data_IF_581943478004
#
_entry.id   IF_581943478004
#
_cell.length_a   1.000
_cell.length_b   1.000
_cell.length_c   1.000
_cell.angle_alpha   90.00
_cell.angle_beta   90.00
_cell.angle_gamma   90.00
#
_symmetry.space_group_name_H-M   'P 1'
#
loop_
_entity.id
_entity.type
_entity.pdbx_description
1 polymer ?
#
# COMPACT_ATOMS: atom_id res chain seq x y z
N UNK A 1 8.40 -11.77 -1.68
CA UNK A 1 8.07 -12.06 -0.34
C UNK A 1 6.69 -11.29 -0.46
N UNK A 2 5.72 -12.32 -0.23
CA UNK A 2 4.03 -12.00 -0.23
C UNK A 2 3.45 -11.25 1.07
N UNK A 3 2.91 -10.06 1.06
CA UNK A 3 2.56 -9.00 2.23
C UNK A 3 1.36 -9.66 2.56
N UNK A 4 -0.54 -10.02 1.71
CA UNK A 4 -1.27 -9.58 1.80
C UNK A 4 -2.21 -11.01 2.71
N UNK A 5 -2.90 -11.02 2.68
CA UNK A 5 -3.64 -12.15 3.47
C UNK A 5 -4.68 -13.10 2.50
N UNK A 6 -4.97 -12.23 1.82
CA UNK A 6 -6.35 -12.61 0.54
C UNK A 6 -5.49 -13.70 -0.72
N UNK A 7 -6.43 -14.43 -1.32
CA UNK A 7 -6.05 -15.48 -1.81
C UNK A 7 -6.08 -14.84 -3.71
N UNK A 8 -7.06 -13.85 -4.01
CA UNK A 8 -7.50 -13.58 -5.03
C UNK A 8 -6.64 -12.58 -5.71
N UNK A 9 -6.02 -11.76 -4.40
CA UNK A 9 -5.11 -10.45 -5.32
C UNK A 9 -3.85 -11.16 -4.19
N UNK A 10 -2.82 -11.24 -5.19
CA UNK A 10 -1.18 -11.42 -4.50
C UNK A 10 -0.57 -9.97 -4.53
N UNK A 11 -0.28 -9.52 -3.13
CA UNK A 11 0.54 -8.21 -3.05
C UNK A 11 2.06 -8.39 -2.64
N UNK A 12 2.97 -8.66 -3.57
CA UNK A 12 4.36 -9.37 -3.02
C UNK A 12 5.52 -8.04 -3.68
N UNK A 13 6.45 -7.88 -2.71
CA UNK A 13 7.47 -7.02 -2.81
C UNK A 13 8.79 -8.39 -3.12
N UNK A 14 9.23 -7.73 -4.11
CA UNK A 14 10.37 -8.80 -4.74
C UNK A 14 11.72 -8.11 -3.93
N UNK A 15 12.14 -7.28 -3.90
CA UNK A 15 13.68 -7.06 -2.89
C UNK A 15 13.50 -7.18 -1.47
N UNK A 16 14.13 -8.05 -0.73
CA UNK A 16 13.96 -7.73 0.45
C UNK A 16 14.94 -8.80 0.92
N UNK A 17 15.94 -7.55 1.90
CA UNK A 17 15.57 -6.90 2.51
C UNK A 17 15.44 -5.32 1.65
N UNK A 18 14.36 -4.56 2.03
CA UNK A 18 14.32 -3.48 1.45
C UNK A 18 15.37 -2.30 1.77
N UNK A 19 16.58 -1.68 0.89
CA UNK A 19 16.98 -0.84 0.54
C UNK A 19 16.90 0.40 0.70
N UNK A 20 16.98 0.87 2.18
CA UNK A 20 16.84 2.97 2.36
C UNK A 20 17.68 3.52 1.53
N UNK A 21 17.27 5.31 1.57
CA UNK A 21 17.86 5.79 0.64
C UNK A 21 18.42 5.55 -0.94
N UNK A 22 17.76 4.86 -1.78
CA UNK A 22 18.14 4.18 -3.22
C UNK A 22 17.79 5.26 -4.18
N UNK A 23 16.26 6.33 -3.38
CA UNK A 23 16.17 7.47 -4.09
C UNK A 23 15.05 6.70 -5.47
N UNK A 24 14.74 5.15 -5.21
CA UNK A 24 13.78 4.78 -6.24
C UNK A 24 12.47 4.59 -5.30
N UNK A 25 11.41 4.69 -6.04
CA UNK A 25 10.46 4.53 -5.42
C UNK A 25 10.14 2.95 -5.46
N UNK A 26 9.71 2.24 -4.22
CA UNK A 26 8.99 1.01 -4.00
C UNK A 26 7.80 0.46 -4.76
N UNK A 27 8.47 -0.56 -5.95
CA UNK A 27 7.03 -0.66 -6.33
C UNK A 27 6.82 -2.69 -5.63
N UNK A 28 5.55 -3.01 -5.54
CA UNK A 28 4.63 -4.11 -5.06
C UNK A 28 4.42 -4.67 -6.31
N UNK A 29 4.56 -5.69 -6.92
CA UNK A 29 3.94 -6.97 -7.59
C UNK A 29 2.43 -7.09 -7.33
N UNK A 30 1.53 -6.59 -7.84
CA UNK A 30 0.33 -6.86 -7.44
C UNK A 30 -0.23 -7.87 -9.19
N UNK A 31 -0.63 -9.62 -8.30
CA UNK A 31 -1.01 -10.47 -9.30
C UNK A 31 -2.42 -10.85 -9.34
N UNK A 32 -3.45 -11.11 -9.94
CA UNK A 32 -5.10 -11.46 -9.51
C UNK A 32 -5.14 -12.67 -10.36
N UNK A 33 -5.45 -13.57 -9.40
CA UNK A 33 -5.43 -15.39 -9.16
C UNK A 33 -7.27 -15.39 -10.05
N UNK A 34 -8.17 -15.01 -10.21
CA UNK A 34 -9.51 -14.86 -10.06
C UNK A 34 -10.08 -14.27 -11.81
N UNK A 35 -10.77 -14.40 -11.94
CA UNK A 35 -11.92 -14.11 -13.31
C UNK A 35 -12.21 -12.76 -12.85
N UNK A 36 -12.62 -12.53 -11.78
CA UNK A 36 -12.58 -10.48 -11.77
C UNK A 36 -12.05 -9.84 -12.28
N UNK A 37 -12.44 -8.52 -11.92
CA UNK A 37 -11.55 -7.40 -12.12
C UNK A 37 -11.61 -6.73 -10.89
N UNK A 38 -10.49 -5.98 -10.27
CA UNK A 38 -10.73 -5.80 -9.25
C UNK A 38 -10.30 -3.92 -9.45
N UNK A 39 -10.67 -3.29 -8.27
CA UNK A 39 -9.96 -1.60 -8.04
C UNK A 39 -9.47 -1.92 -6.78
N UNK A 40 -7.91 -1.03 -6.96
CA UNK A 40 -7.06 -1.06 -5.68
C UNK A 40 -7.09 0.31 -5.62
N UNK A 41 -6.74 1.76 -4.56
CA UNK A 41 -6.58 2.73 -3.92
C UNK A 41 -5.53 2.31 -3.86
N UNK A 42 -4.19 2.65 -4.56
CA UNK A 42 -2.43 3.15 -4.04
C UNK A 42 -2.44 3.39 -2.85
N UNK A 43 -3.17 4.10 -1.75
CA UNK A 43 -3.22 4.94 -0.92
C UNK A 43 -4.50 4.20 -0.05
N UNK A 44 -5.37 3.80 -0.14
CA UNK A 44 -6.27 3.06 0.29
C UNK A 44 -5.88 2.53 2.14
N UNK A 45 -4.51 1.68 1.73
CA UNK A 45 -4.23 0.73 2.84
C UNK A 45 -4.14 1.70 4.17
N UNK A 46 -4.90 1.79 5.07
CA UNK A 46 -4.80 2.13 6.55
C UNK A 46 -4.47 1.00 7.62
N UNK A 47 -3.58 1.91 8.50
CA UNK A 47 -3.60 1.40 9.55
C UNK A 47 -2.66 1.85 10.69
N UNK A 48 -1.58 0.63 10.96
CA UNK A 48 -0.19 1.32 11.99
C UNK A 48 0.94 0.63 11.31
N UNK A 49 1.88 1.30 11.36
CA UNK A 49 3.20 1.02 10.80
C UNK A 49 4.39 1.19 11.95
N UNK A 50 4.88 0.71 12.38
CA UNK A 50 5.99 1.23 13.00
C UNK A 50 7.48 0.35 12.69
N UNK A 51 8.64 0.96 13.53
CA UNK A 51 9.68 -0.05 12.97
C UNK A 51 10.43 -0.49 14.11
N UNK A 52 11.33 -1.86 14.47
CA UNK A 52 12.10 -2.38 15.55
C UNK A 52 13.61 -2.04 15.33
N UNK A 53 14.14 -1.89 16.07
CA UNK A 53 15.67 -1.53 16.03
C UNK A 53 16.12 -2.62 16.80
N UNK A 54 16.60 -3.62 16.16
CA UNK A 54 17.42 -4.53 17.21
C UNK A 54 16.46 -5.68 18.25
N UNK A 55 15.23 -5.25 17.59
CA UNK A 55 14.12 -6.40 18.43
C UNK A 55 13.40 -5.12 19.07
N UNK A 56 13.61 -4.04 19.09
CA UNK A 56 12.66 -2.99 19.88
C UNK A 56 11.96 -1.90 19.12
N UNK A 57 10.86 -1.55 19.55
CA UNK A 57 10.15 -0.49 18.60
C UNK A 57 10.87 1.25 19.11
N UNK A 58 11.35 1.52 18.12
CA UNK A 58 11.91 3.03 17.86
C UNK A 58 11.20 4.20 17.73
N UNK A 59 11.37 5.38 18.31
CA UNK A 59 10.64 6.36 18.33
C UNK A 59 10.96 6.96 16.45
N UNK A 60 10.09 7.72 15.73
CA UNK A 60 10.50 8.35 14.71
C UNK A 60 11.35 9.89 15.45
N UNK A 61 12.00 10.12 14.53
CA UNK A 61 13.40 11.25 15.13
C UNK A 61 12.40 12.30 14.24
N UNK A 62 11.22 12.29 13.52
CA UNK A 62 10.30 13.18 12.55
C UNK A 62 9.48 12.56 11.92
N UNK A 63 8.92 13.68 11.19
CA UNK A 63 7.27 13.08 10.58
C UNK A 63 6.84 14.53 9.56
N UNK A 64 6.96 13.44 8.32
CA UNK A 64 6.46 14.15 7.73
C UNK A 64 5.58 15.58 7.21
N UNK A 65 5.19 17.17 7.26
CA UNK A 65 4.60 17.60 6.79
C UNK A 65 3.73 17.58 5.37
N UNK A 66 2.87 16.45 5.68
CA UNK A 66 1.84 16.60 4.78
C UNK A 66 0.60 17.65 4.94
N UNK A 67 0.29 17.95 3.62
CA UNK A 67 -1.77 18.57 3.19
C UNK A 67 -2.31 17.56 3.46
N UNK A 68 -3.27 17.84 3.22
CA UNK A 68 -4.49 16.81 2.83
C UNK A 68 -4.68 16.87 1.22
N UNK A 69 -4.53 15.49 0.77
CA UNK A 69 -4.54 15.04 -0.84
C UNK A 69 -6.15 14.59 -0.89
N UNK A 70 -6.67 15.21 -1.90
CA UNK A 70 -8.25 15.18 -2.18
C UNK A 70 -8.38 14.86 -3.74
N UNK A 71 -9.23 13.58 -4.48
CA UNK A 71 -9.55 13.86 -5.86
C UNK A 71 -11.20 14.25 -6.09
N UNK A 72 -10.76 15.49 -6.62
CA UNK A 72 -12.15 16.27 -6.69
C UNK A 72 -12.53 16.06 -7.97
N UNK A 73 -12.63 15.17 -8.99
CA UNK A 73 -13.69 14.43 -9.59
C UNK A 73 -13.00 12.94 -10.41
N UNK A 74 -14.15 12.86 -11.45
CA UNK A 74 -14.10 11.35 -11.70
C UNK A 74 -12.41 10.61 -12.50
N UNK A 75 -11.92 11.80 -13.30
CA UNK A 75 -10.96 12.15 -14.11
C UNK A 75 -9.85 12.07 -12.96
N UNK A 76 -9.66 12.58 -11.75
CA UNK A 76 -8.66 12.07 -10.39
C UNK A 76 -8.66 10.87 -10.53
N UNK A 77 -9.81 9.96 -10.09
CA UNK A 77 -9.93 8.52 -9.61
C UNK A 77 -9.52 7.83 -10.32
N UNK A 78 -9.97 8.33 -12.00
CA UNK A 78 -9.43 7.15 -13.27
C UNK A 78 -7.90 7.26 -13.10
N UNK A 79 -7.31 8.83 -12.73
CA UNK A 79 -5.91 8.64 -12.96
C UNK A 79 -5.24 7.61 -12.19
N UNK A 80 -5.77 7.94 -10.53
CA UNK A 80 -5.20 7.03 -9.50
C UNK A 80 -5.38 5.60 -8.80
N UNK A 81 -6.93 5.35 -9.46
CA UNK A 81 -7.03 4.26 -8.97
C UNK A 81 -6.71 3.60 -9.93
N UNK A 82 -6.33 1.76 -9.03
CA UNK A 82 -5.74 0.73 -10.14
C UNK A 82 -6.83 -0.12 -10.75
N UNK A 83 -6.54 -0.19 -11.65
CA UNK A 83 -7.63 -1.92 -12.20
C UNK A 83 -6.37 -2.65 -12.61
N UNK A 84 -6.90 -3.67 -11.77
CA UNK A 84 -6.31 -5.07 -12.32
C UNK A 84 -6.93 -6.01 -13.14
N UNK A 85 -6.98 -6.25 -14.12
CA UNK A 85 -7.43 -6.96 -14.86
C UNK A 85 -7.49 -9.01 -14.76
N UNK A 86 -8.41 -9.62 -14.76
CA UNK A 86 -8.38 -10.81 -15.16
C UNK A 86 -7.39 -11.10 -15.18
N UNK A 87 -6.68 -12.61 -14.23
CA UNK A 87 -4.96 -13.55 -14.68
C UNK A 87 -3.98 -12.43 -15.11
N UNK A 88 -4.00 -10.89 -14.52
CA UNK A 88 -2.74 -10.31 -14.86
C UNK A 88 -2.11 -10.15 -13.86
N UNK A 89 -0.74 -9.58 -13.88
CA UNK A 89 -0.38 -8.64 -12.83
C UNK A 89 0.37 -7.23 -13.94
N UNK A 90 0.45 -6.41 -12.72
CA UNK A 90 1.32 -5.22 -12.76
C UNK A 90 1.99 -5.15 -11.42
N UNK A 91 2.77 -4.11 -12.08
CA UNK A 91 4.02 -3.47 -10.70
C UNK A 91 3.69 -2.07 -10.79
N UNK A 92 3.47 -1.80 -9.30
CA UNK A 92 3.04 -0.48 -9.13
C UNK A 92 3.40 0.24 -7.45
N UNK A 93 3.88 1.46 -7.37
CA UNK A 93 3.92 1.76 -5.64
C UNK A 93 2.61 1.70 -5.39
N UNK A 94 2.40 1.40 -3.87
CA UNK A 94 1.59 1.52 -2.65
C UNK A 94 1.79 2.08 -1.74
N UNK A 95 1.35 2.80 -1.18
CA UNK A 95 0.88 3.08 0.56
C UNK A 95 0.42 2.19 1.24
N UNK A 96 1.76 0.93 2.01
CA UNK A 96 0.95 0.23 2.62
C UNK A 96 0.74 0.66 4.03
N UNK A 97 0.71 1.84 4.35
CA UNK A 97 0.15 2.45 6.10
C UNK A 97 0.24 4.42 5.29
N UNK A 98 -0.96 4.78 4.54
CA UNK A 98 -1.11 6.64 4.72
C UNK A 98 -1.16 7.08 5.50
N UNK A 99 -1.90 6.47 6.45
CA UNK A 99 -1.24 7.50 7.60
C UNK A 99 0.29 7.72 8.17
N UNK A 100 1.38 6.48 8.17
CA UNK A 100 2.28 6.67 8.71
C UNK A 100 3.12 7.55 8.01
N UNK A 101 3.95 8.77 8.24
CA UNK A 101 4.51 10.12 7.80
C UNK A 101 6.08 9.84 8.71
N UNK A 102 6.51 8.78 9.60
CA UNK A 102 7.59 8.67 10.32
C UNK A 102 8.32 8.19 9.73
N UNK A 103 9.40 9.40 9.59
CA UNK A 103 10.79 9.47 9.48
C UNK A 103 11.91 8.73 10.94
N UNK A 104 12.71 8.27 10.63
CA UNK A 104 13.75 7.19 11.10
C UNK A 104 14.61 7.68 10.90
N UNK A 105 16.10 7.64 11.71
CA UNK A 105 17.49 7.94 11.50
C UNK A 105 18.28 6.52 11.80
N UNK A 106 18.50 5.81 10.72
CA UNK A 106 19.25 4.89 10.50
C UNK A 106 20.67 4.12 10.59
N UNK A 107 21.35 3.56 11.83
CA UNK A 107 22.29 3.12 11.90
C UNK A 107 22.76 2.16 11.16
N UNK A 108 24.36 2.16 9.93
CA UNK A 108 24.52 0.73 9.37
C UNK A 108 24.96 -0.56 10.26
N UNK A 109 25.29 -0.17 11.54
CA UNK A 109 25.23 -1.28 12.29
C UNK A 109 23.86 -1.79 12.82
N UNK A 110 22.85 -1.47 12.67
CA UNK A 110 21.90 -2.28 13.66
C UNK A 110 21.13 -2.49 12.42
N UNK A 111 20.23 -3.31 12.40
CA UNK A 111 18.82 -4.78 11.89
C UNK A 111 17.57 -4.15 12.69
N UNK A 112 17.25 -3.41 12.09
CA UNK A 112 15.79 -2.31 11.26
C UNK A 112 14.68 -4.07 10.68
N UNK A 113 13.47 -3.75 11.10
CA UNK A 113 11.79 -4.38 10.96
C UNK A 113 10.74 -2.99 11.18
N UNK A 114 10.29 -2.92 9.64
CA UNK A 114 9.20 -1.87 9.13
C UNK A 114 8.23 -3.30 9.71
N UNK A 115 7.66 -2.88 10.69
CA UNK A 115 6.30 -4.03 10.96
C UNK A 115 5.11 -3.09 10.43
N UNK A 116 4.10 -3.66 9.21
CA UNK A 116 3.15 -2.78 9.25
C UNK A 116 1.97 -4.04 9.36
N UNK A 117 0.70 -3.26 9.53
CA UNK A 117 -0.42 -3.73 10.49
C UNK A 117 -1.70 -2.71 9.11
N UNK A 118 -1.93 -3.36 8.38
CA UNK A 118 -3.38 -2.39 7.62
C UNK A 118 -4.16 -2.76 6.73
N UNK A 119 -5.22 -2.45 6.32
CA UNK A 119 -6.40 -2.73 5.46
C UNK A 119 -6.56 -2.16 4.60
N UNK A 120 -7.09 -2.63 3.64
CA UNK A 120 -7.79 -1.78 2.31
C UNK A 120 -9.36 -2.05 1.70
N UNK A 121 -10.17 -1.37 2.14
CA UNK A 121 -11.67 -1.83 1.51
C UNK A 121 -12.32 -0.70 0.85
N UNK A 122 -13.64 -0.63 0.44
CA UNK A 122 -14.57 0.29 -0.19
C UNK A 122 -14.35 1.70 -0.05
N UNK A 123 -14.55 1.69 2.06
CA UNK A 123 -14.63 3.05 2.67
C UNK A 123 -13.29 3.78 2.45
N UNK A 124 -12.77 2.72 2.54
CA UNK A 124 -10.77 3.92 2.42
C UNK A 124 -10.38 4.02 0.82
N UNK A 125 -10.82 3.20 -0.26
CA UNK A 125 -10.65 3.42 -1.54
C UNK A 125 -11.56 4.72 -1.99
N UNK A 126 -12.87 5.21 -1.08
CA UNK A 126 -13.85 5.82 -1.39
C UNK A 126 -13.57 7.75 -0.93
N UNK A 127 -12.99 7.60 0.55
CA UNK A 127 -12.73 8.57 1.32
C UNK A 127 -12.16 9.73 0.69
N UNK A 128 -11.23 9.74 -0.35
CA UNK A 128 -10.11 10.60 -1.01
C UNK A 128 -11.71 10.97 -2.19
N UNK A 129 -12.53 10.91 -2.30
CA UNK A 129 -13.62 11.52 -3.27
C UNK A 129 -13.98 10.51 -4.19
N UNK A 130 -13.25 9.21 -4.54
CA UNK A 130 -14.22 8.26 -5.57
C UNK A 130 -15.24 7.92 -5.74
N UNK A 131 -16.18 7.92 -4.61
CA UNK A 131 -17.82 6.98 -4.49
C UNK A 131 -18.09 7.39 -5.87
N UNK A 132 -18.39 7.88 -6.55
CA UNK A 132 -19.29 8.13 -7.70
C UNK A 132 -18.39 7.31 -8.86
N UNK A 133 -17.40 7.64 -9.21
CA UNK A 133 -16.32 6.45 -10.00
C UNK A 133 -16.47 5.27 -10.01
N UNK A 134 -15.86 4.36 -8.52
CA UNK A 134 -16.14 3.60 -7.89
C UNK A 134 -17.48 2.70 -8.04
N UNK A 135 -18.58 3.45 -7.69
CA UNK A 135 -20.16 2.99 -8.12
C UNK A 135 -20.39 2.82 -8.90
N UNK A 136 -19.85 3.97 -10.17
CA UNK A 136 -19.83 3.14 -11.63
C UNK A 136 -19.49 1.66 -12.27
N UNK A 137 -18.15 2.00 -11.68
CA UNK A 137 -17.10 0.44 -12.05
C UNK A 137 -18.07 -0.26 -11.82
N UNK A 138 -18.37 -0.35 -10.11
CA UNK A 138 -19.13 -1.87 -9.70
C UNK A 138 -20.37 -2.18 -10.19
N UNK A 139 -20.93 -0.89 -10.56
CA UNK A 139 -22.45 -1.72 -11.67
C UNK A 139 -21.87 -2.62 -12.86
N UNK A 140 -20.68 -2.60 -13.31
CA UNK A 140 -19.71 -2.98 -14.83
C UNK A 140 -19.34 -4.48 -14.31
N UNK A 141 -19.46 -4.65 -12.86
CA UNK A 141 -18.94 -6.23 -11.93
C UNK A 141 -17.62 -6.10 -11.54
N UNK A 142 -17.02 -4.72 -11.57
CA UNK A 142 -15.76 -4.32 -10.96
C UNK A 142 -16.14 -4.75 -9.48
N UNK A 143 -14.95 -5.11 -8.84
CA UNK A 143 -14.61 -5.67 -7.15
C UNK A 143 -13.60 -4.42 -6.59
N UNK A 144 -14.26 -3.60 -5.38
CA UNK A 144 -13.26 -3.00 -4.92
C UNK A 144 -12.23 -4.18 -3.48
N UNK A 145 -10.60 -4.08 -3.77
CA UNK A 145 -9.86 -5.34 -3.47
C UNK A 145 -10.53 -4.63 -1.33
N UNK A 146 -10.56 -6.18 -0.84
CA UNK A 146 -11.16 -6.15 0.39
C UNK A 146 -9.97 -6.63 1.15
N UNK A 147 -8.96 -6.28 1.49
CA UNK A 147 -7.65 -7.15 1.89
C UNK A 147 -7.20 -6.31 3.11
N UNK A 148 -6.64 -7.44 3.74
CA UNK A 148 -5.29 -6.74 4.93
C UNK A 148 -3.72 -7.39 4.96
N UNK A 149 -2.58 -6.13 5.56
CA UNK A 149 -1.47 -6.50 4.98
C UNK A 149 -1.16 -6.85 6.39
N UNK A 150 -0.33 -7.74 7.02
CA UNK A 150 0.43 -8.08 8.23
C UNK A 150 1.85 -8.37 7.62
N UNK A 151 2.47 -7.89 7.61
CA UNK A 151 4.12 -7.90 7.25
C UNK A 151 5.21 -7.33 8.42
N UNK A 152 5.75 -7.87 8.13
CA UNK A 152 7.42 -7.39 9.07
C UNK A 152 8.49 -7.58 7.83
N UNK A 153 9.14 -6.70 7.12
CA UNK A 153 9.51 -6.14 6.23
C UNK A 153 10.92 -5.50 6.85
N UNK A 154 12.28 -6.79 6.52
CA UNK A 154 13.66 -6.33 6.71
C UNK A 154 14.04 -5.15 6.06
N UNK A 155 15.12 -4.23 6.61
CA UNK A 155 15.35 -3.18 6.40
C UNK A 155 17.19 -3.08 6.19
N UNK A 156 17.14 -2.81 4.95
CA UNK A 156 18.71 -2.06 5.23
C UNK A 156 19.18 -1.02 4.41
N UNK A 157 20.36 -0.29 5.48
CA UNK A 157 20.10 1.48 5.61
C UNK A 157 21.12 1.43 4.23
#
# INVERSE_FOLDING_TARGET
>A
MKLNKAKDINITLEEVPLKLNTGKVINYLINNNTNNTYIIDPYGFYGVSYVLENGKIIEPTSYYRGGYYNRFDDNDCKRDLVIIEPKTSISIPLSLDRNNRSIYNYSKNNYYINVIKSFHNKYNATILGCDRYINNLEKKGYKVLEDSIVAKIPLVP
#
